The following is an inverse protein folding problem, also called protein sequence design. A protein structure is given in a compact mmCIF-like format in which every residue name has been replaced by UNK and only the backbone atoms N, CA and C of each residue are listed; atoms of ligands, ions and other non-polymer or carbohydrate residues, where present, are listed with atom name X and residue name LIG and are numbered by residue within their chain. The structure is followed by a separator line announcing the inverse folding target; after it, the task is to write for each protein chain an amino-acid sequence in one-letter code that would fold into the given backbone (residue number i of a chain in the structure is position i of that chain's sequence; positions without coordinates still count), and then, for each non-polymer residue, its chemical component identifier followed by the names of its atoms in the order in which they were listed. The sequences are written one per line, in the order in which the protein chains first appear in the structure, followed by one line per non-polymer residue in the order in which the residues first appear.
data_IF_511732086324
#
_entry.id   IF_511732086324
#
_cell.length_a   1.000
_cell.length_b   1.000
_cell.length_c   1.000
_cell.angle_alpha   90.00
_cell.angle_beta   90.00
_cell.angle_gamma   90.00
#
_symmetry.space_group_name_H-M   'P 1'
#
loop_
_entity.id
_entity.type
_entity.pdbx_description
1 polymer ?
#
# COMPACT_ATOMS: atom_id res chain seq x y z
N UNK A 1 -15.99 -5.89 -3.16
CA UNK A 1 -14.89 -5.77 -3.70
C UNK A 1 -13.73 -5.19 -2.45
N UNK A 2 -12.77 -5.77 -2.10
CA UNK A 2 -12.23 -5.07 -1.04
C UNK A 2 -11.05 -3.82 -1.01
N UNK A 3 -10.84 -4.62 -2.14
CA UNK A 3 -9.61 -3.68 -3.28
C UNK A 3 -10.18 -2.15 -3.12
N UNK A 4 -11.29 -1.51 -3.31
CA UNK A 4 -12.52 -0.23 -3.55
C UNK A 4 -11.83 0.62 -2.29
N UNK A 5 -11.27 -0.12 -1.19
CA UNK A 5 -11.77 -0.05 0.19
C UNK A 5 -10.22 0.66 0.79
N UNK A 6 -9.36 0.28 -0.28
CA UNK A 6 -7.72 0.16 0.38
C UNK A 6 -7.21 1.58 -0.44
N UNK A 7 -8.17 2.50 -0.91
CA UNK A 7 -7.56 3.87 -1.32
C UNK A 7 -6.61 4.66 -0.91
N UNK A 8 -6.87 4.65 0.53
CA UNK A 8 -6.03 5.53 1.92
C UNK A 8 -5.40 5.02 2.42
N UNK A 9 -5.14 4.03 2.21
CA UNK A 9 -4.20 3.09 3.10
C UNK A 9 -3.17 2.91 3.07
N UNK A 10 -2.31 3.62 1.80
CA UNK A 10 -1.14 3.35 1.21
C UNK A 10 -0.29 4.65 2.13
N UNK A 11 1.08 3.85 2.82
CA UNK A 11 2.00 4.65 3.40
C UNK A 11 2.91 4.63 2.08
N UNK A 12 3.50 6.01 2.04
CA UNK A 12 3.97 6.90 1.82
C UNK A 12 5.69 7.07 2.34
N UNK A 13 6.83 7.65 1.79
CA UNK A 13 8.38 8.08 2.37
C UNK A 13 8.42 8.68 1.53
N UNK A 14 8.90 10.11 1.81
CA UNK A 14 9.63 11.24 0.97
C UNK A 14 10.80 10.60 0.72
N UNK A 15 11.96 10.13 -0.12
CA UNK A 15 13.02 9.85 -0.75
C UNK A 15 13.53 10.53 -1.35
N UNK A 16 15.32 11.05 -1.14
CA UNK A 16 15.52 12.23 -2.00
C UNK A 16 16.75 11.05 -2.86
N UNK A 17 15.81 11.90 -4.06
CA UNK A 17 16.59 11.22 -5.36
C UNK A 17 17.84 12.27 -5.90
N UNK A 18 19.03 12.27 -5.65
CA UNK A 18 19.95 13.45 -6.31
C UNK A 18 21.59 13.08 -5.67
N UNK A 19 22.33 12.83 -7.00
CA UNK A 19 23.52 12.38 -6.89
C UNK A 19 24.69 13.71 -5.96
N UNK A 20 25.70 12.83 -5.67
CA UNK A 20 26.48 13.55 -4.18
C UNK A 20 26.82 15.10 -4.74
N UNK A 21 26.29 15.66 -5.92
CA UNK A 21 26.54 16.66 -6.46
C UNK A 21 25.38 17.99 -6.51
N UNK A 22 24.46 18.00 -5.42
CA UNK A 22 23.58 19.03 -5.33
C UNK A 22 22.66 18.98 -6.14
N UNK A 23 22.21 18.35 -6.99
CA UNK A 23 21.00 18.03 -7.91
C UNK A 23 19.77 16.66 -7.58
N UNK A 24 19.13 17.05 -6.56
CA UNK A 24 18.08 15.58 -5.98
C UNK A 24 17.15 16.13 -6.11
N UNK A 25 16.10 15.56 -6.11
CA UNK A 25 14.73 15.39 -6.22
C UNK A 25 13.76 14.83 -4.96
N UNK A 26 12.95 15.39 -4.58
CA UNK A 26 12.17 14.72 -3.53
C UNK A 26 11.38 13.81 -4.01
N UNK A 27 11.63 12.79 -4.53
CA UNK A 27 10.46 11.44 -4.67
C UNK A 27 9.52 10.90 -3.89
N UNK A 28 7.89 10.84 -3.85
CA UNK A 28 7.37 9.91 -2.82
C UNK A 28 7.33 8.55 -3.25
N UNK A 29 7.86 7.42 -2.75
CA UNK A 29 8.12 6.00 -2.38
C UNK A 29 6.62 5.66 -1.58
N UNK A 30 6.35 4.86 -2.44
CA UNK A 30 5.50 3.99 -1.83
C UNK A 30 6.08 2.43 -1.23
N UNK A 31 5.50 2.69 0.33
CA UNK A 31 6.24 1.72 0.86
C UNK A 31 5.23 0.39 0.97
N UNK A 32 3.90 0.71 1.21
CA UNK A 32 2.67 -0.46 1.46
C UNK A 32 1.50 -0.11 1.60
N UNK A 33 0.97 -1.19 1.82
CA UNK A 33 -0.55 -0.84 2.68
C UNK A 33 -0.13 -1.07 3.79
N UNK A 34 -1.00 0.18 4.97
CA UNK A 34 -1.38 -0.18 6.37
C UNK A 34 -2.17 -1.19 7.06
N UNK A 35 -1.65 -2.34 7.03
CA UNK A 35 -2.61 -3.67 7.44
C UNK A 35 -3.39 -3.19 8.61
N UNK A 36 -2.64 -2.14 9.50
CA UNK A 36 -3.56 -1.79 10.55
C UNK A 36 -5.49 -1.03 10.40
N UNK A 37 -4.86 -0.26 9.20
CA UNK A 37 -5.88 0.59 8.88
C UNK A 37 -6.84 -0.43 7.84
N UNK A 38 -6.27 -1.50 7.31
CA UNK A 38 -6.87 -2.55 6.36
C UNK A 38 -7.78 -3.48 7.44
N UNK A 39 -7.48 -3.83 8.17
CA UNK A 39 -8.17 -4.37 9.42
C UNK A 39 -9.42 -3.84 10.08
N UNK A 40 -9.19 -2.32 10.25
CA UNK A 40 -9.94 -1.40 10.75
C UNK A 40 -11.42 -1.22 9.78
N UNK A 41 -10.99 -1.33 8.02
CA UNK A 41 -11.73 -1.43 7.28
C UNK A 41 -12.82 -2.71 6.69
N UNK A 42 -12.17 -3.54 7.19
CA UNK A 42 -12.59 -5.26 7.19
C UNK A 42 -13.82 -5.55 8.47
N UNK A 43 -13.19 -4.57 9.36
CA UNK A 43 -14.22 -4.29 10.35
C UNK A 43 -15.61 -3.55 10.20
N UNK A 44 -14.92 -2.63 9.71
CA UNK A 44 -15.98 -1.55 9.14
C UNK A 44 -17.09 -1.80 8.03
N UNK A 45 -16.54 -3.04 6.89
CA UNK A 45 -17.57 -3.67 6.22
C UNK A 45 -18.18 -4.44 6.18
N UNK A 46 -18.04 -5.22 7.63
CA UNK A 46 -18.22 -6.19 8.50
C UNK A 46 -17.72 -7.74 7.31
N UNK A 47 -16.38 -7.52 7.05
CA UNK A 47 -16.12 -8.86 6.11
C UNK A 47 -16.30 -10.12 7.22
N UNK A 48 -16.90 -11.72 6.53
CA UNK A 48 -17.01 -12.42 7.69
C UNK A 48 -15.23 -13.02 8.19
N UNK A 49 -15.22 -13.26 9.51
CA UNK A 49 -14.13 -14.10 9.57
C UNK A 49 -13.72 -15.29 8.99
N UNK A 50 -14.28 -15.61 8.19
CA UNK A 50 -14.40 -17.30 7.44
C UNK A 50 -13.70 -16.55 6.30
N UNK A 51 -13.90 -15.49 6.02
CA UNK A 51 -13.34 -14.60 4.26
C UNK A 51 -12.35 -13.76 4.99
N UNK A 52 -11.57 -13.21 6.01
CA UNK A 52 -10.62 -12.20 6.08
C UNK A 52 -9.16 -12.69 6.00
N UNK A 53 -9.04 -14.59 6.68
CA UNK A 53 -7.71 -14.74 5.93
C UNK A 53 -7.63 -14.49 4.20
N UNK A 54 -8.60 -14.91 3.49
CA UNK A 54 -8.59 -14.85 2.21
C UNK A 54 -8.48 -13.34 1.86
N UNK A 55 -8.98 -12.73 2.15
CA UNK A 55 -8.83 -11.23 1.65
C UNK A 55 -7.56 -10.77 1.94
N UNK A 56 -7.37 -11.03 2.65
CA UNK A 56 -5.61 -10.67 3.92
C UNK A 56 -4.44 -11.23 2.48
N UNK A 57 -4.77 -12.31 2.41
CA UNK A 57 -3.56 -12.93 1.02
C UNK A 57 -3.68 -12.02 -0.52
N UNK A 58 -5.31 -11.98 -1.08
CA UNK A 58 -5.11 -11.06 -1.92
C UNK A 58 -4.74 -9.61 -1.75
N UNK A 59 -4.69 -8.80 -0.14
CA UNK A 59 -4.26 -7.66 -0.32
C UNK A 59 -2.83 -7.62 -0.36
N UNK A 60 -2.23 -8.44 0.40
CA UNK A 60 -0.63 -8.80 0.17
C UNK A 60 -0.25 -9.16 -1.30
N UNK A 61 -1.05 -9.98 -2.18
CA UNK A 61 -0.55 -9.98 -3.97
C UNK A 61 -0.20 -8.39 -4.74
N UNK A 62 -1.81 -7.85 -4.13
CA UNK A 62 -1.87 -6.59 -4.99
C UNK A 62 -1.00 -6.14 -4.26
N UNK A 63 -0.27 -5.41 -3.41
CA UNK A 63 0.44 -4.69 -2.31
C UNK A 63 1.45 -5.12 -3.02
N UNK A 64 2.41 -6.09 -3.32
CA UNK A 64 3.27 -6.50 -4.49
C UNK A 64 3.49 -6.14 -5.64
N UNK A 65 2.45 -6.45 -6.61
CA UNK A 65 2.07 -5.92 -7.79
C UNK A 65 2.04 -4.72 -7.63
N UNK A 66 1.41 -3.64 -6.68
CA UNK A 66 1.21 -1.95 -7.10
C UNK A 66 2.23 -1.34 -6.36
N UNK A 67 3.49 -2.13 -5.78
CA UNK A 67 4.70 -1.33 -5.57
C UNK A 67 5.99 -1.48 -6.80
N UNK A 68 5.98 -2.49 -7.25
CA UNK A 68 6.61 -3.17 -8.58
C UNK A 68 5.82 -1.61 -9.47
N UNK A 69 5.09 -1.68 -10.12
CA UNK A 69 4.35 -0.54 -10.69
C UNK A 69 4.83 0.59 -10.65
N UNK A 70 4.36 1.09 -8.88
CA UNK A 70 4.89 2.70 -8.75
C UNK A 70 5.74 3.20 -8.44
N UNK A 71 6.90 1.94 -7.81
CA UNK A 71 8.08 2.54 -7.49
C UNK A 71 9.21 2.39 -8.89
N UNK A 72 8.92 1.23 -9.98
CA UNK A 72 9.46 1.02 -11.24
C UNK A 72 9.41 2.55 -11.99
N UNK A 73 8.42 3.73 -11.71
CA UNK A 73 8.86 4.57 -12.91
C UNK A 73 8.95 5.77 -11.95
#
# INVERSE_FOLDING_TARGET
MVYTLCRTQWRKQPVWTGGPMGGGTLVWLWEGLDYVAVEILMRRYRIPESEQDEVFEQLQILEGATLEIRNAR
#
